data_IF_845453682860
#
_entry.id   IF_845453682860
#
_cell.length_a   1.000
_cell.length_b   1.000
_cell.length_c   1.000
_cell.angle_alpha   90.00
_cell.angle_beta   90.00
_cell.angle_gamma   90.00
#
_symmetry.space_group_name_H-M   'P 1'
#
loop_
_entity.id
_entity.type
_entity.pdbx_description
1 polymer ?
#
# COMPACT_ATOMS: atom_id res chain seq x y z
N UNK A 1 24.59 -21.04 -2.68
CA UNK A 1 24.16 -19.75 -2.90
C UNK A 1 22.86 -19.29 -1.67
N UNK A 2 23.22 -17.28 -2.22
CA UNK A 2 22.81 -16.81 -1.30
C UNK A 2 20.78 -17.00 -1.19
N UNK A 3 20.33 -17.90 -2.54
CA UNK A 3 19.05 -18.37 -2.81
C UNK A 3 19.07 -19.89 -1.83
N UNK A 4 19.62 -20.15 -1.29
CA UNK A 4 19.69 -21.78 -1.24
C UNK A 4 18.06 -22.31 0.05
N UNK A 5 18.00 -21.21 0.76
CA UNK A 5 16.61 -21.06 2.12
C UNK A 5 15.17 -20.95 0.93
N UNK A 6 15.44 -20.17 0.00
CA UNK A 6 14.25 -19.45 -1.30
C UNK A 6 13.61 -20.87 -1.90
N UNK A 7 12.43 -20.51 -1.84
CA UNK A 7 11.55 -21.54 -3.14
C UNK A 7 10.78 -20.50 -3.99
N UNK A 8 10.79 -21.82 -5.37
CA UNK A 8 10.18 -20.68 -6.64
C UNK A 8 8.17 -21.20 -6.37
N UNK A 9 7.70 -22.19 -5.52
CA UNK A 9 6.47 -21.91 -5.44
C UNK A 9 5.86 -20.97 -3.94
N UNK A 10 5.08 -20.86 -3.87
CA UNK A 10 4.11 -20.12 -2.79
C UNK A 10 3.83 -21.42 -1.64
N UNK A 11 4.60 -21.56 -0.69
CA UNK A 11 4.08 -22.34 0.55
C UNK A 11 2.82 -21.82 1.13
N UNK A 12 1.89 -22.73 1.14
CA UNK A 12 0.68 -22.43 2.06
C UNK A 12 0.21 -21.41 2.99
N UNK A 13 1.61 -21.62 3.58
CA UNK A 13 1.52 -20.56 4.75
C UNK A 13 2.09 -19.21 4.86
N UNK A 14 1.13 -18.06 5.00
CA UNK A 14 1.39 -16.75 5.19
C UNK A 14 2.62 -16.59 6.78
N UNK A 15 3.64 -15.78 6.76
CA UNK A 15 4.66 -15.13 7.59
C UNK A 15 4.11 -14.66 8.72
N UNK A 16 4.28 -15.05 9.55
CA UNK A 16 3.57 -13.88 11.07
C UNK A 16 4.15 -12.99 10.55
N UNK A 17 3.84 -11.74 10.52
CA UNK A 17 4.31 -10.47 10.66
C UNK A 17 4.38 -9.48 12.01
N UNK A 18 3.67 -10.55 13.08
CA UNK A 18 3.75 -10.03 14.31
C UNK A 18 4.93 -9.15 15.47
N UNK A 19 4.99 -8.48 15.76
CA UNK A 19 5.97 -8.13 16.49
C UNK A 19 6.14 -8.89 17.79
N UNK A 20 7.39 -8.84 18.80
CA UNK A 20 8.00 -8.64 19.93
C UNK A 20 7.57 -7.48 20.86
N UNK A 21 7.06 -7.67 21.67
CA UNK A 21 6.76 -5.94 23.03
C UNK A 21 8.53 -5.75 22.63
N UNK A 22 9.61 -5.95 23.13
CA UNK A 22 10.59 -5.90 22.99
C UNK A 22 11.50 -5.57 21.92
N UNK A 23 11.24 -6.30 20.84
CA UNK A 23 11.55 -5.61 19.39
C UNK A 23 10.65 -3.97 19.36
N UNK A 24 10.01 -4.47 19.21
CA UNK A 24 9.05 -3.39 19.09
C UNK A 24 9.30 -1.72 19.71
N UNK A 25 9.64 -1.88 21.27
CA UNK A 25 10.40 -1.18 22.28
C UNK A 25 11.21 -0.42 21.58
N UNK A 26 12.77 -1.58 20.81
CA UNK A 26 14.21 -0.85 20.42
C UNK A 26 13.52 -0.01 18.89
N UNK A 27 13.01 -0.26 18.34
CA UNK A 27 12.76 0.12 16.72
C UNK A 27 12.10 1.90 17.65
N UNK A 28 11.03 1.73 18.40
CA UNK A 28 10.02 2.97 19.06
C UNK A 28 11.59 4.25 18.96
N UNK A 29 11.96 3.58 20.03
CA UNK A 29 13.10 4.33 20.55
C UNK A 29 14.23 4.65 19.63
N UNK A 30 14.88 3.50 18.92
CA UNK A 30 15.66 4.23 17.84
C UNK A 30 14.74 5.02 16.85
N UNK A 31 13.21 5.66 16.58
CA UNK A 31 12.66 6.14 15.77
C UNK A 31 12.07 7.65 16.32
N UNK A 32 12.67 7.79 17.78
CA UNK A 32 11.81 8.96 18.29
C UNK A 32 12.86 9.51 19.10
N UNK A 33 13.86 9.02 19.38
CA UNK A 33 15.38 9.94 20.24
C UNK A 33 16.44 10.19 18.85
N UNK A 34 16.66 10.96 18.83
CA UNK A 34 18.31 11.73 18.50
C UNK A 34 19.13 11.40 19.39
N UNK A 35 20.50 11.60 18.87
CA UNK A 35 21.94 11.60 19.71
C UNK A 35 22.21 13.14 20.51
N UNK A 36 22.43 13.03 21.51
CA UNK A 36 22.75 14.45 22.00
C UNK A 36 23.36 15.49 21.28
N UNK A 37 23.93 14.88 20.49
CA UNK A 37 24.85 15.89 19.61
C UNK A 37 23.87 16.21 18.32
N UNK A 38 22.42 15.75 18.14
CA UNK A 38 21.79 15.97 16.76
C UNK A 38 20.95 17.48 17.12
N UNK A 39 20.69 18.48 16.32
CA UNK A 39 19.79 19.37 16.23
C UNK A 39 19.06 19.16 15.40
N UNK A 40 17.94 18.41 15.78
CA UNK A 40 16.76 18.79 14.76
C UNK A 40 16.07 20.14 14.90
N UNK A 41 15.72 20.26 13.51
CA UNK A 41 14.75 21.14 12.83
C UNK A 41 13.16 21.21 13.72
N UNK A 42 12.56 22.35 14.06
CA UNK A 42 11.38 21.85 14.72
C UNK A 42 10.41 21.32 14.24
N UNK A 43 10.33 21.61 12.88
CA UNK A 43 9.28 20.19 12.27
C UNK A 43 9.70 18.86 12.29
N UNK A 44 11.06 18.53 12.57
CA UNK A 44 11.35 16.98 12.51
C UNK A 44 10.86 17.05 14.33
N UNK A 45 11.60 18.15 15.09
CA UNK A 45 11.03 17.90 16.44
C UNK A 45 9.67 17.31 17.05
N UNK A 46 8.55 18.10 16.13
CA UNK A 46 7.23 17.71 16.33
C UNK A 46 6.67 16.29 15.47
N UNK A 47 7.75 15.88 14.45
CA UNK A 47 7.16 14.67 14.08
C UNK A 47 7.97 13.51 15.22
N UNK A 48 9.00 13.41 15.70
CA UNK A 48 9.68 12.54 16.55
C UNK A 48 8.52 12.52 17.98
N UNK A 49 7.85 13.92 18.68
CA UNK A 49 7.52 13.85 19.33
C UNK A 49 5.59 13.40 19.42
N UNK A 50 5.09 13.65 17.78
CA UNK A 50 3.98 12.98 17.08
C UNK A 50 3.85 11.32 17.13
N UNK A 51 5.34 10.77 16.82
CA UNK A 51 5.78 9.18 16.72
C UNK A 51 5.49 8.44 18.52
N UNK A 52 6.12 9.35 19.79
CA UNK A 52 5.75 9.01 20.25
C UNK A 52 4.60 9.07 20.96
N UNK A 53 3.67 9.97 21.15
CA UNK A 53 2.46 9.52 21.20
C UNK A 53 1.58 8.85 20.31
N UNK A 54 2.36 8.59 19.51
CA UNK A 54 1.52 7.57 18.56
C UNK A 54 1.42 6.15 18.98
N UNK A 55 2.79 5.62 19.43
CA UNK A 55 3.28 4.80 20.09
C UNK A 55 2.25 4.35 21.95
N UNK A 56 2.34 5.80 22.22
CA UNK A 56 1.59 5.88 23.84
C UNK A 56 0.33 5.60 23.57
N UNK A 57 -0.29 5.83 22.41
CA UNK A 57 -1.48 5.16 21.76
C UNK A 57 -3.01 6.30 22.05
N UNK A 58 -2.05 7.80 22.14
CA UNK A 58 -2.52 8.98 22.02
C UNK A 58 -3.45 9.28 20.96
N UNK A 59 -2.63 9.06 19.83
CA UNK A 59 -3.23 9.46 19.27
C UNK A 59 -2.96 7.77 17.48
N UNK A 60 -4.07 7.69 16.43
CA UNK A 60 -3.50 6.39 15.94
C UNK A 60 -2.03 6.95 15.30
N UNK A 61 -1.81 5.58 14.68
CA UNK A 61 -0.60 5.32 14.43
C UNK A 61 -0.51 5.56 12.71
N UNK A 62 -0.39 6.97 11.60
CA UNK A 62 0.18 7.46 10.64
C UNK A 62 0.86 6.24 10.03
N UNK A 63 0.80 6.59 8.24
CA UNK A 63 1.57 5.87 7.80
C UNK A 63 3.08 5.64 7.39
N UNK A 64 3.44 6.91 7.83
CA UNK A 64 5.18 7.43 7.93
C UNK A 64 5.52 6.45 8.66
N UNK A 65 5.07 6.95 10.15
CA UNK A 65 5.41 5.63 11.05
C UNK A 65 5.26 4.20 11.22
N UNK A 66 4.26 4.09 10.84
CA UNK A 66 4.14 2.46 10.06
C UNK A 66 4.86 1.75 9.50
N UNK A 67 5.04 2.56 8.72
CA UNK A 67 6.84 2.41 7.44
C UNK A 67 7.65 2.08 8.09
N UNK A 68 8.11 3.00 9.18
CA UNK A 68 9.48 3.25 9.82
C UNK A 68 9.49 1.93 10.61
N UNK A 69 8.28 1.62 11.38
CA UNK A 69 8.16 0.40 12.08
C UNK A 69 8.69 -0.67 11.64
N UNK A 70 7.98 -1.29 10.17
CA UNK A 70 8.33 -1.83 9.64
C UNK A 70 9.60 -2.04 9.04
N UNK A 71 10.07 -1.31 8.91
CA UNK A 71 11.75 -1.18 8.18
C UNK A 71 12.56 -1.24 9.47
N UNK A 72 12.15 -1.40 10.65
CA UNK A 72 13.04 -1.35 11.87
C UNK A 72 12.92 -2.77 12.42
N UNK A 73 11.77 -3.06 11.92
CA UNK A 73 11.56 -4.57 12.27
C UNK A 73 12.03 -5.78 11.69
N UNK A 74 11.78 -5.13 10.37
CA UNK A 74 12.63 -5.84 9.06
C UNK A 74 14.12 -6.11 9.35
N UNK A 75 15.02 -4.37 10.07
CA UNK A 75 16.38 -4.61 10.30
C UNK A 75 16.91 -5.66 11.30
N UNK A 76 15.50 -5.21 12.76
CA UNK A 76 16.10 -6.26 13.77
C UNK A 76 16.13 -7.76 13.66
N UNK A 77 15.09 -7.79 12.46
CA UNK A 77 15.06 -9.54 12.28
C UNK A 77 16.86 -9.83 11.22
N UNK A 78 17.35 -8.46 10.80
CA UNK A 78 18.78 -9.12 10.52
C UNK A 78 18.70 -9.04 8.50
N UNK A 79 17.28 -8.09 8.25
CA UNK A 79 17.60 -8.45 7.06
C UNK A 79 17.86 -6.67 6.46
N UNK A 80 18.93 -6.60 5.29
CA UNK A 80 18.92 -5.76 4.69
C UNK A 80 17.28 -4.80 4.15
N UNK A 81 17.71 -3.51 3.56
CA UNK A 81 16.34 -2.58 3.33
C UNK A 81 16.98 -1.67 2.23
N UNK A 82 17.04 -1.73 1.04
CA UNK A 82 17.36 -0.71 -0.30
C UNK A 82 16.19 0.10 -1.03
N UNK A 83 16.19 1.48 -0.05
CA UNK A 83 15.12 2.00 -1.20
C UNK A 83 15.81 3.06 -1.96
N UNK A 84 15.09 3.34 -3.34
CA UNK A 84 15.89 4.14 -4.10
C UNK A 84 14.32 4.85 -4.78
N UNK A 85 14.95 6.21 -4.84
CA UNK A 85 13.84 6.92 -5.57
C UNK A 85 13.88 8.77 -5.58
N UNK A 86 13.33 9.34 -6.25
CA UNK A 86 13.43 10.71 -6.27
C UNK A 86 12.83 11.28 -4.58
N UNK A 87 13.67 12.24 -4.07
CA UNK A 87 13.49 12.49 -2.96
C UNK A 87 12.77 11.71 -1.23
N UNK A 88 13.12 10.48 -1.93
CA UNK A 88 12.61 9.05 -0.99
C UNK A 88 13.76 9.16 0.68
N UNK A 89 14.39 9.80 0.95
CA UNK A 89 15.10 9.89 2.27
C UNK A 89 13.84 10.78 2.81
N UNK A 90 13.44 12.07 2.28
CA UNK A 90 12.16 12.84 2.86
C UNK A 90 11.00 12.17 3.01
N UNK A 91 10.98 11.45 1.59
CA UNK A 91 9.71 11.12 0.94
C UNK A 91 9.05 12.47 0.10
N UNK A 92 8.31 12.37 -1.06
CA UNK A 92 8.06 13.07 -1.72
C UNK A 92 6.78 14.35 -0.93
N UNK A 93 5.78 13.51 -0.13
CA UNK A 93 5.26 14.03 0.16
C UNK A 93 5.40 14.75 1.81
N UNK A 94 6.92 13.96 2.16
CA UNK A 94 7.51 14.49 3.62
C UNK A 94 6.40 13.80 4.56
N UNK A 95 6.43 12.91 4.50
CA UNK A 95 6.01 12.00 5.37
C UNK A 95 6.85 10.57 5.75
N UNK A 96 8.07 10.28 5.52
CA UNK A 96 8.85 9.62 6.31
C UNK A 96 10.03 9.69 6.85
N UNK A 97 10.90 10.87 6.21
CA UNK A 97 11.83 11.56 7.25
C UNK A 97 12.71 10.49 7.45
N UNK A 98 13.13 9.45 6.94
CA UNK A 98 13.56 8.01 7.52
C UNK A 98 15.40 8.74 7.45
N UNK A 99 15.83 10.00 6.58
CA UNK A 99 16.92 10.59 7.30
C UNK A 99 16.74 11.80 7.50
N UNK A 100 17.38 11.94 8.65
CA UNK A 100 17.20 13.05 9.35
C UNK A 100 18.87 13.93 8.86
N UNK A 101 18.07 15.35 9.09
CA UNK A 101 19.75 16.25 8.87
C UNK A 101 19.42 17.49 9.75
N UNK A 102 20.83 17.83 10.70
CA UNK A 102 21.26 18.18 11.40
C UNK A 102 20.86 19.62 11.11
N UNK A 103 20.23 20.81 11.61
CA UNK A 103 20.17 22.04 11.35
C UNK A 103 21.49 23.06 11.57
N UNK A 104 22.46 22.75 12.46
CA UNK A 104 23.51 23.49 12.30
C UNK A 104 24.65 23.04 11.52
N UNK A 105 24.85 21.88 11.27
CA UNK A 105 26.27 21.55 10.67
C UNK A 105 26.16 20.26 9.32
N UNK A 106 24.45 20.27 9.35
CA UNK A 106 23.91 19.66 7.46
C UNK A 106 24.46 18.12 7.66
N UNK A 107 24.86 17.33 9.20
CA UNK A 107 24.87 15.98 8.73
C UNK A 107 23.73 15.25 9.23
N UNK A 108 23.65 14.12 8.13
CA UNK A 108 22.95 13.35 7.88
C UNK A 108 23.02 11.85 9.58
N UNK A 109 21.34 11.52 10.16
CA UNK A 109 21.56 10.91 11.00
C UNK A 109 20.04 9.68 10.75
N UNK A 110 20.54 8.59 10.33
CA UNK A 110 19.69 7.54 10.02
C UNK A 110 19.29 6.80 10.92
N UNK A 111 17.87 7.20 11.74
CA UNK A 111 17.89 6.35 13.14
C UNK A 111 17.52 4.94 12.58
N UNK A 112 17.49 4.37 11.62
CA UNK A 112 16.69 3.21 11.14
C UNK A 112 18.28 2.48 11.61
N UNK A 113 19.34 2.61 11.16
CA UNK A 113 20.57 2.29 11.27
C UNK A 113 21.00 1.85 13.16
N UNK A 114 20.78 2.45 13.67
CA UNK A 114 20.62 2.54 14.91
C UNK A 114 19.64 1.88 16.38
N UNK A 115 19.18 1.04 15.67
CA UNK A 115 18.19 0.25 16.69
C UNK A 115 18.99 -0.77 17.79
N UNK A 116 19.63 -1.57 17.11
CA UNK A 116 20.71 -2.44 17.93
C UNK A 116 22.16 -3.52 17.33
N UNK A 117 22.68 -3.84 18.01
CA UNK A 117 24.39 -3.82 17.22
C UNK A 117 24.03 -5.13 16.07
N UNK A 118 23.31 -5.90 16.34
CA UNK A 118 23.11 -7.07 15.58
C UNK A 118 21.97 -6.67 14.37
N UNK A 119 21.56 -5.53 14.28
CA UNK A 119 20.42 -5.42 12.57
C UNK A 119 20.96 -5.68 11.88
N UNK A 120 20.23 -6.07 10.33
CA UNK A 120 20.42 -6.00 9.19
C UNK A 120 21.03 -3.43 8.64
N UNK A 121 21.28 -3.65 7.64
CA UNK A 121 21.74 -2.25 7.33
C UNK A 121 20.39 -1.25 6.42
N UNK A 122 19.61 0.08 6.40
CA UNK A 122 19.05 0.46 5.77
C UNK A 122 19.98 1.15 5.00
N UNK A 123 19.61 1.32 3.38
CA UNK A 123 20.55 2.48 2.60
C UNK A 123 18.97 3.12 2.04
N UNK A 124 19.34 4.57 1.60
CA UNK A 124 18.14 5.16 1.19
C UNK A 124 18.29 6.35 0.44
N UNK A 125 18.33 6.02 -0.47
CA UNK A 125 19.07 7.12 -1.83
C UNK A 125 17.94 7.85 -2.74
N UNK A 126 18.36 9.04 -2.89
CA UNK A 126 18.04 10.24 -3.74
C UNK A 126 18.46 9.89 -4.93
N UNK A 127 18.07 9.28 -5.54
CA UNK A 127 17.98 8.92 -7.27
C UNK A 127 18.28 9.89 -8.11
N UNK A 128 18.99 9.75 -9.12
CA UNK A 128 19.22 10.98 -10.08
C UNK A 128 17.11 11.13 -10.96
N UNK A 129 17.14 11.48 -11.27
CA UNK A 129 16.07 11.96 -12.08
C UNK A 129 15.60 10.95 -13.59
N UNK A 130 15.63 9.75 -13.16
CA UNK A 130 15.42 8.89 -14.34
C UNK A 130 14.76 7.43 -13.27
N UNK A 131 13.60 7.52 -14.27
CA UNK A 131 12.71 6.30 -13.78
C UNK A 131 13.25 4.99 -14.90
N UNK A 132 14.43 4.82 -15.57
CA UNK A 132 14.17 3.61 -16.33
C UNK A 132 15.46 3.19 -15.79
N UNK A 133 16.76 3.78 -15.89
CA UNK A 133 17.75 3.80 -15.70
C UNK A 133 17.67 3.01 -13.99
N UNK A 134 16.94 3.49 -13.16
CA UNK A 134 17.26 3.42 -11.34
C UNK A 134 16.03 2.58 -11.20
N UNK A 135 15.04 1.82 -11.96
CA UNK A 135 14.21 0.44 -11.63
C UNK A 135 14.87 -0.17 -12.60
N UNK A 136 15.63 -0.26 -13.64
CA UNK A 136 16.69 -1.49 -14.05
C UNK A 136 17.61 -1.90 -13.06
N UNK A 137 18.64 -0.95 -12.58
CA UNK A 137 19.35 -0.83 -11.71
C UNK A 137 19.18 -1.89 -10.35
N UNK A 138 17.77 -1.45 -9.11
CA UNK A 138 16.81 -1.59 -8.44
C UNK A 138 16.79 -3.17 -8.74
N UNK A 139 15.82 -3.76 -10.01
CA UNK A 139 15.36 -5.26 -10.37
C UNK A 139 16.93 -5.75 -10.21
N UNK A 140 17.87 -5.47 -10.93
CA UNK A 140 19.25 -6.28 -10.62
C UNK A 140 19.69 -6.34 -9.32
N UNK A 141 19.80 -5.26 -8.32
CA UNK A 141 19.58 -5.90 -7.15
C UNK A 141 19.20 -6.91 -6.42
N UNK A 142 17.79 -6.92 -6.86
CA UNK A 142 16.73 -7.84 -6.06
C UNK A 142 17.01 -9.23 -6.57
N UNK A 143 17.43 -9.12 -7.96
CA UNK A 143 18.26 -10.67 -7.96
C UNK A 143 19.27 -10.91 -7.44
N UNK A 144 20.17 -10.18 -7.15
CA UNK A 144 21.13 -10.72 -6.08
C UNK A 144 21.18 -10.83 -4.76
N UNK A 145 20.25 -10.08 -4.22
CA UNK A 145 19.99 -10.64 -2.50
C UNK A 145 19.16 -10.37 -2.02
N UNK A 146 18.71 -11.96 -1.88
CA UNK A 146 17.24 -12.19 -1.86
C UNK A 146 16.50 -11.72 -0.42
N UNK A 147 17.66 -11.16 0.90
CA UNK A 147 17.66 -10.87 1.92
C UNK A 147 17.48 -9.24 2.41
N UNK A 148 17.26 -8.86 1.32
CA UNK A 148 17.30 -7.59 1.20
C UNK A 148 16.02 -7.38 0.65
N UNK A 149 15.52 -6.49 1.20
CA UNK A 149 14.09 -5.21 0.65
C UNK A 149 14.67 -4.49 -0.42
N UNK A 150 14.03 -4.86 -1.27
CA UNK A 150 14.75 -3.62 -2.66
C UNK A 150 13.28 -3.16 -3.09
N UNK A 151 13.30 -1.62 -2.49
CA UNK A 151 12.52 -0.65 -2.63
C UNK A 151 12.43 0.18 -3.95
N UNK A 152 11.79 0.29 -5.00
CA UNK A 152 11.83 1.50 -6.02
C UNK A 152 10.80 2.34 -5.67
N UNK A 153 11.03 3.69 -5.10
CA UNK A 153 9.45 4.53 -5.12
C UNK A 153 9.71 5.35 -6.51
N UNK A 154 8.64 5.65 -6.95
CA UNK A 154 8.46 6.84 -8.11
C UNK A 154 7.90 8.28 -7.31
N UNK A 155 8.22 9.23 -7.99
CA UNK A 155 7.89 10.54 -6.92
C UNK A 155 6.13 10.77 -7.43
N UNK A 156 5.93 10.13 -8.62
CA UNK A 156 4.46 10.28 -8.84
C UNK A 156 4.27 8.66 -9.50
N UNK A 157 2.94 7.85 -8.79
CA UNK A 157 2.72 6.73 -9.72
C UNK A 157 2.62 7.04 -11.25
N UNK A 158 2.46 7.87 -11.57
CA UNK A 158 1.91 8.07 -13.08
C UNK A 158 3.31 8.12 -14.22
N UNK A 159 4.47 8.88 -13.34
CA UNK A 159 5.80 8.69 -14.03
C UNK A 159 6.21 7.26 -14.52
N UNK A 160 6.11 6.40 -13.30
CA UNK A 160 6.76 4.59 -14.34
C UNK A 160 6.29 4.13 -15.15
N UNK A 161 5.82 4.53 -15.84
CA UNK A 161 5.30 5.21 -17.55
C UNK A 161 6.71 4.86 -18.69
N UNK A 162 8.14 6.01 -17.59
CA UNK A 162 9.32 6.27 -18.44
C UNK A 162 10.15 4.70 -18.07
N UNK A 163 9.87 3.97 -17.30
CA UNK A 163 10.46 2.61 -17.03
C UNK A 163 9.64 1.36 -17.29
N UNK A 164 8.61 1.57 -18.57
CA UNK A 164 7.55 0.52 -19.31
C UNK A 164 8.70 -0.53 -19.48
N UNK A 165 9.79 -0.61 -20.41
CA UNK A 165 10.32 -1.61 -20.56
C UNK A 165 11.22 -2.70 -19.63
N UNK A 166 11.18 -2.22 -18.62
CA UNK A 166 11.67 -2.74 -17.26
C UNK A 166 10.74 -3.62 -16.88
N UNK A 167 9.57 -2.68 -16.74
CA UNK A 167 8.40 -3.77 -16.39
C UNK A 167 7.76 -4.72 -16.89
N UNK A 168 7.75 -4.64 -18.26
CA UNK A 168 7.03 -5.68 -19.06
C UNK A 168 8.11 -6.53 -19.09
N UNK A 169 9.41 -6.66 -19.56
CA UNK A 169 10.35 -7.60 -20.02
C UNK A 169 11.15 -8.10 -18.72
N UNK A 170 11.34 -7.54 -17.88
CA UNK A 170 12.26 -7.82 -16.49
C UNK A 170 10.73 -8.44 -15.74
N UNK A 171 10.24 -7.15 -15.21
CA UNK A 171 9.21 -7.50 -13.57
C UNK A 171 8.69 -8.46 -13.94
N UNK A 172 7.76 -8.31 -14.72
CA UNK A 172 6.30 -8.91 -14.76
C UNK A 172 6.74 -10.75 -15.32
N UNK A 173 8.20 -10.78 -15.86
CA UNK A 173 7.94 -11.91 -16.64
C UNK A 173 9.32 -12.78 -16.79
N UNK A 174 10.10 -12.13 -15.92
CA UNK A 174 11.70 -13.29 -15.63
C UNK A 174 11.39 -14.13 -15.06
N UNK A 175 10.62 -14.39 -13.78
CA UNK A 175 10.77 -16.12 -13.84
C UNK A 175 10.42 -16.90 -14.76
N UNK A 176 9.20 -16.57 -15.59
CA UNK A 176 8.57 -17.76 -16.43
C UNK A 176 9.81 -17.47 -17.70
N UNK A 177 10.49 -16.34 -17.79
CA UNK A 177 11.73 -16.54 -18.88
C UNK A 177 13.11 -17.06 -18.45
N UNK A 178 13.38 -17.01 -17.17
CA UNK A 178 14.74 -17.41 -16.91
C UNK A 178 15.00 -17.76 -15.40
N UNK A 179 13.85 -17.81 -14.98
CA UNK A 179 13.89 -18.98 -13.61
C UNK A 179 14.15 -17.68 -12.51
N UNK A 180 14.60 -16.57 -12.73
CA UNK A 180 15.03 -15.10 -11.73
C UNK A 180 13.77 -15.09 -11.17
N UNK A 181 13.74 -14.96 -9.83
CA UNK A 181 12.59 -14.27 -8.53
C UNK A 181 13.33 -13.00 -8.36
N UNK A 182 12.25 -12.26 -8.05
CA UNK A 182 12.93 -10.65 -7.39
C UNK A 182 11.57 -10.45 -6.59
N UNK A 183 12.61 -9.50 -5.47
CA UNK A 183 11.58 -9.55 -4.57
C UNK A 183 11.21 -7.77 -4.59
N UNK A 184 11.50 -7.37 -5.55
CA UNK A 184 11.76 -5.80 -5.93
C UNK A 184 9.97 -5.29 -5.52
N UNK A 185 10.26 -4.38 -4.57
CA UNK A 185 8.45 -4.20 -4.40
C UNK A 185 8.38 -1.90 -4.75
N UNK A 186 7.37 -2.01 -5.78
CA UNK A 186 7.71 -0.74 -6.70
C UNK A 186 6.13 0.32 -5.80
N UNK A 187 6.91 1.43 -4.76
CA UNK A 187 6.07 2.22 -4.32
C UNK A 187 5.36 3.41 -5.40
N UNK A 188 4.24 3.25 -5.86
CA UNK A 188 3.57 4.09 -6.84
C UNK A 188 2.47 5.03 -6.83
N UNK A 189 2.73 6.31 -5.95
CA UNK A 189 1.60 7.11 -5.62
C UNK A 189 0.40 7.51 -6.37
N UNK A 190 -0.46 7.07 -5.76
CA UNK A 190 -1.99 6.67 -6.76
C UNK A 190 -2.76 7.48 -5.67
N UNK A 191 -4.10 7.85 -6.45
CA UNK A 191 -4.89 8.93 -5.76
C UNK A 191 -5.81 9.68 -6.65
N UNK A 192 -6.90 9.94 -7.03
CA UNK A 192 -7.90 11.47 -7.70
C UNK A 192 -7.99 11.96 -6.77
N UNK A 193 -7.25 13.10 -6.70
CA UNK A 193 -6.96 14.64 -5.91
C UNK A 193 -7.32 15.79 -6.36
N UNK A 194 -7.47 15.79 -7.44
CA UNK A 194 -7.69 17.25 -8.36
C UNK A 194 -6.55 17.87 -8.44
N UNK A 195 -5.51 16.77 -8.75
CA UNK A 195 -4.01 17.62 -8.89
C UNK A 195 -3.92 17.38 -10.15
N UNK A 196 -4.41 17.11 -11.09
CA UNK A 196 -4.37 16.68 -12.54
C UNK A 196 -3.92 16.15 -13.05
N UNK A 197 -3.64 14.99 -14.37
CA UNK A 197 -3.87 14.37 -14.88
C UNK A 197 -2.63 13.14 -15.03
N UNK A 198 -1.81 14.21 -14.53
CA UNK A 198 -0.29 13.59 -14.46
C UNK A 198 0.27 13.17 -12.59
N UNK A 199 -0.70 13.65 -11.88
CA UNK A 199 -0.56 13.47 -10.78
C UNK A 199 -1.55 12.56 -9.84
N UNK A 200 -2.30 11.73 -10.59
CA UNK A 200 -3.70 11.11 -10.03
C UNK A 200 -2.85 9.62 -10.39
N UNK A 201 -2.56 9.14 -11.36
CA UNK A 201 -3.07 7.32 -11.35
C UNK A 201 -1.24 6.64 -11.87
N UNK A 202 -1.36 5.90 -11.30
CA UNK A 202 -0.34 5.00 -11.64
C UNK A 202 -0.38 3.50 -12.52
N UNK A 203 -1.53 3.85 -12.96
CA UNK A 203 -1.90 3.08 -14.07
C UNK A 203 -2.26 1.75 -13.89
N UNK A 204 -3.08 1.42 -13.02
CA UNK A 204 -3.37 0.18 -12.01
C UNK A 204 -3.52 -1.10 -13.19
N UNK A 205 -4.60 -0.58 -14.02
CA UNK A 205 -4.84 -1.67 -15.02
C UNK A 205 -3.86 -1.59 -16.10
N UNK A 206 -2.92 -1.31 -16.12
CA UNK A 206 -1.63 -1.80 -16.91
C UNK A 206 -0.63 -3.03 -16.32
N UNK A 207 -0.95 -3.00 -14.74
CA UNK A 207 -0.09 -4.06 -14.17
C UNK A 207 -0.85 -5.00 -14.05
N UNK A 208 -2.58 -5.29 -13.90
CA UNK A 208 -3.69 -6.14 -14.04
C UNK A 208 -3.62 -6.51 -15.34
N UNK A 209 -3.45 -5.83 -16.15
CA UNK A 209 -3.29 -6.77 -17.60
C UNK A 209 -2.16 -7.79 -17.54
N UNK A 210 -0.85 -7.30 -17.06
CA UNK A 210 0.27 -8.25 -17.14
C UNK A 210 0.48 -9.49 -16.08
N UNK A 211 -0.53 -9.43 -14.80
CA UNK A 211 -0.81 -10.21 -14.12
C UNK A 211 -1.25 -12.10 -14.49
N UNK A 212 -0.06 -13.05 -14.53
CA UNK A 212 -0.69 -14.36 -14.57
C UNK A 212 0.05 -15.19 -14.46
N UNK A 213 -0.31 -16.24 -13.67
CA UNK A 213 0.02 -17.01 -13.10
C UNK A 213 1.17 -17.10 -11.40
N UNK A 214 0.56 -16.24 -10.83
CA UNK A 214 1.13 -15.58 -9.79
C UNK A 214 2.84 -15.02 -9.88
N UNK A 215 2.78 -14.12 -11.27
CA UNK A 215 3.94 -14.16 -11.22
C UNK A 215 4.77 -12.44 -10.80
N UNK A 216 3.71 -11.81 -10.30
CA UNK A 216 3.93 -10.72 -9.51
C UNK A 216 2.38 -10.42 -8.42
N UNK A 217 2.58 -9.23 -7.60
CA UNK A 217 1.64 -8.76 -6.55
C UNK A 217 1.11 -7.46 -6.92
N UNK A 218 -0.19 -7.26 -6.57
CA UNK A 218 -0.49 -5.55 -6.94
C UNK A 218 -1.63 -5.64 -5.95
N UNK A 219 -1.28 -4.71 -5.04
CA UNK A 219 -2.00 -3.99 -3.78
C UNK A 219 -2.16 -2.80 -3.62
N UNK A 220 -3.20 -2.31 -3.01
CA UNK A 220 -3.40 -0.76 -2.88
C UNK A 220 -4.09 -0.83 -1.63
N UNK A 221 -3.12 -0.77 -0.62
CA UNK A 221 -3.61 -0.31 1.21
C UNK A 221 -4.55 0.52 1.44
N UNK A 222 -5.32 0.40 2.11
CA UNK A 222 -6.33 1.31 2.78
C UNK A 222 -5.64 1.82 4.45
N UNK A 223 -4.35 1.25 4.66
CA UNK A 223 -4.49 1.55 6.24
C UNK A 223 -3.12 1.42 6.41
N UNK A 224 -2.45 2.30 7.24
CA UNK A 224 -0.98 1.86 7.90
C UNK A 224 -0.73 0.43 8.31
N UNK A 225 -1.84 -0.32 9.02
CA UNK A 225 -1.23 -1.53 9.49
C UNK A 225 -1.57 -2.34 8.24
N UNK A 226 -2.20 -2.45 7.79
CA UNK A 226 -2.39 -2.98 6.08
C UNK A 226 -0.66 -2.99 5.28
N UNK A 227 -0.28 -1.84 5.43
CA UNK A 227 1.19 -1.17 4.55
C UNK A 227 2.39 -2.05 5.68
N UNK A 228 2.19 -1.65 6.68
CA UNK A 228 3.07 -2.28 7.48
C UNK A 228 3.09 -3.77 7.49
N UNK A 229 2.66 -4.23 7.52
CA UNK A 229 2.17 -6.12 7.51
C UNK A 229 2.84 -6.63 6.20
N UNK A 230 2.15 -5.80 4.92
CA UNK A 230 2.79 -6.23 3.46
C UNK A 230 4.07 -5.89 3.38
N UNK A 231 4.65 -5.05 3.73
CA UNK A 231 5.67 -5.08 3.66
C UNK A 231 6.94 -6.10 4.87
N UNK A 232 6.49 -6.87 5.75
CA UNK A 232 6.89 -7.61 6.10
C UNK A 232 6.81 -8.91 5.54
N UNK A 233 5.49 -8.76 5.01
CA UNK A 233 5.06 -10.30 4.21
C UNK A 233 6.12 -10.63 3.00
N UNK A 234 6.41 -9.32 2.16
CA UNK A 234 7.17 -9.36 1.19
C UNK A 234 8.93 -9.93 1.62
N UNK A 235 9.10 -9.51 2.80
CA UNK A 235 10.27 -10.04 3.40
C UNK A 235 10.69 -11.40 4.01
N UNK A 236 9.49 -11.70 4.52
CA UNK A 236 9.82 -13.14 5.94
C UNK A 236 9.06 -14.21 4.93
N UNK A 237 8.15 -14.15 3.78
CA UNK A 237 8.07 -15.40 3.10
C UNK A 237 9.35 -15.77 2.39
N UNK A 238 9.19 -17.14 2.19
CA UNK A 238 10.36 -17.70 2.02
C UNK A 238 10.53 -18.21 0.14
N UNK A 239 10.16 -17.31 -0.44
CA UNK A 239 9.85 -16.86 -1.84
C UNK A 239 9.98 -15.29 -2.28
N UNK A 240 10.55 -14.94 -3.50
CA UNK A 240 10.25 -13.56 -3.71
C UNK A 240 9.17 -13.33 -5.42
N UNK A 241 8.32 -12.67 -5.29
CA UNK A 241 7.51 -12.53 -6.58
C UNK A 241 7.81 -10.59 -5.75
N UNK A 242 7.62 -9.74 -7.69
CA UNK A 242 7.47 -8.32 -7.44
C UNK A 242 6.25 -8.05 -6.34
N UNK A 243 6.04 -6.60 -6.35
CA UNK A 243 5.14 -6.24 -5.42
C UNK A 243 5.22 -5.10 -5.65
N UNK A 244 4.02 -4.65 -6.26
CA UNK A 244 3.55 -3.17 -6.79
C UNK A 244 2.44 -2.63 -5.78
N UNK A 245 2.95 -1.85 -5.29
CA UNK A 245 1.78 -0.88 -3.97
C UNK A 245 1.44 0.61 -4.85
N UNK A 246 -0.20 0.58 -4.86
CA UNK A 246 -0.45 1.80 -5.18
C UNK A 246 -0.33 2.16 -3.70
N UNK A 247 0.59 3.01 -3.79
CA UNK A 247 0.83 4.22 -2.30
C UNK A 247 -0.10 5.30 -2.49
N UNK A 248 -0.69 5.91 -0.71
CA UNK A 248 -1.48 6.70 -0.88
C UNK A 248 -0.90 7.75 -1.16
N UNK A 249 -1.61 9.00 -1.30
CA UNK A 249 -0.86 10.35 -1.44
C UNK A 249 -1.79 11.01 0.03
N UNK A 250 -2.95 11.40 -0.11
CA UNK A 250 -4.38 11.77 1.10
C UNK A 250 -3.99 11.15 2.20
N UNK A 251 -4.20 9.65 2.38
CA UNK A 251 -4.33 8.86 3.63
C UNK A 251 -2.59 8.82 3.98
N UNK A 252 -1.90 9.72 3.90
CA UNK A 252 -0.79 9.85 4.82
C UNK A 252 -0.83 10.82 5.80
N UNK A 253 -2.14 11.58 5.73
CA UNK A 253 -2.43 12.36 7.00
C UNK A 253 -4.23 12.45 7.41
N UNK A 254 -5.02 11.37 6.31
CA UNK A 254 -6.06 12.12 6.92
C UNK A 254 -5.95 10.68 8.51
N UNK A 255 -6.71 11.49 9.62
CA UNK A 255 -6.92 10.51 10.45
C UNK A 255 -7.31 9.44 10.65
N UNK A 256 -8.76 9.57 10.11
CA UNK A 256 -9.75 7.98 9.88
C UNK A 256 -8.83 6.86 9.41
N UNK A 257 -8.07 7.29 8.68
CA UNK A 257 -6.75 6.07 8.25
C UNK A 257 -5.95 5.21 9.31
N UNK A 258 -5.65 6.32 10.01
CA UNK A 258 -4.76 5.63 11.14
C UNK A 258 -5.20 4.42 12.21
N UNK A 259 -4.27 3.73 12.21
CA UNK A 259 -4.20 2.46 12.57
C UNK A 259 -3.84 2.21 14.62
N UNK A 260 -4.48 1.15 14.89
CA UNK A 260 -4.30 1.25 16.12
C UNK A 260 -2.76 0.31 16.11
N UNK A 261 -2.53 0.73 17.46
CA UNK A 261 -0.87 -0.59 17.78
C UNK A 261 -1.10 -1.30 18.17
N UNK A 262 -2.10 -2.41 18.45
CA UNK A 262 -2.55 -3.39 18.47
C UNK A 262 -2.96 -4.00 17.11
N UNK A 263 -3.45 -3.34 15.77
CA UNK A 263 -3.48 -3.92 14.67
C UNK A 263 -1.48 -3.94 14.35
N UNK A 264 -1.08 -3.08 14.42
CA UNK A 264 0.35 -3.25 14.14
C UNK A 264 1.52 -4.06 14.63
N UNK A 265 0.93 -4.45 16.19
CA UNK A 265 1.68 -5.50 16.93
C UNK A 265 1.50 -6.55 16.76
N UNK A 266 0.55 -7.03 16.58
CA UNK A 266 -0.61 -8.37 16.69
C UNK A 266 -1.63 -8.69 15.83
N UNK A 267 -1.49 -7.91 14.86
CA UNK A 267 -2.66 -7.93 13.51
C UNK A 267 -1.78 -8.91 12.23
N UNK A 268 -2.71 -8.86 11.25
CA UNK A 268 -1.60 -9.35 9.94
C UNK A 268 -1.82 -8.68 8.92
N UNK A 269 -1.47 -9.53 7.78
CA UNK A 269 -1.98 -8.71 6.56
C UNK A 269 -3.94 -9.17 5.87
N UNK A 270 -4.24 -8.47 5.88
CA UNK A 270 -5.36 -9.07 4.87
C UNK A 270 -5.82 -8.99 3.53
N UNK A 271 -6.32 -9.95 2.84
CA UNK A 271 -6.24 -9.32 0.91
C UNK A 271 -7.68 -8.52 0.84
N UNK A 272 -8.20 -9.22 1.94
CA UNK A 272 -9.76 -8.40 1.45
C UNK A 272 -10.34 -7.65 3.09
N UNK A 273 -10.63 -6.78 3.52
CA UNK A 273 -11.33 -6.10 4.85
C UNK A 273 -12.37 -6.46 4.81
N UNK A 274 -12.96 -6.70 5.09
CA UNK A 274 -14.79 -6.84 5.32
C UNK A 274 -15.07 -5.11 6.50
N UNK A 275 -16.56 -5.08 5.94
CA UNK A 275 -17.12 -3.82 6.63
C UNK A 275 -17.07 -3.95 8.02
N UNK A 276 -15.87 -2.90 8.65
CA UNK A 276 -16.48 -2.71 10.54
C UNK A 276 -17.30 -2.49 11.04
N UNK A 277 -18.27 -1.51 10.18
CA UNK A 277 -19.64 -0.94 11.08
C UNK A 277 -20.89 -2.26 11.08
N UNK A 278 -21.06 -2.77 10.02
CA UNK A 278 -22.04 -4.01 9.89
C UNK A 278 -22.29 -4.98 10.70
N UNK A 279 -20.99 -4.98 11.86
CA UNK A 279 -21.23 -5.48 13.12
C UNK A 279 -22.16 -6.08 14.24
N UNK A 280 -23.27 -6.97 14.17
CA UNK A 280 -24.35 -7.39 14.34
C UNK A 280 -26.13 -6.64 13.34
N UNK A 281 -25.73 -6.19 12.47
CA UNK A 281 -26.64 -5.33 11.25
C UNK A 281 -26.67 -6.45 10.01
N UNK A 282 -25.55 -7.25 9.97
CA UNK A 282 -25.65 -7.91 8.96
C UNK A 282 -26.84 -8.64 8.16
N UNK A 283 -27.72 -8.73 8.89
CA UNK A 283 -29.27 -9.07 8.28
C UNK A 283 -29.83 -7.97 7.73
N UNK A 284 -29.27 -6.98 7.79
CA UNK A 284 -30.45 -5.76 7.59
C UNK A 284 -29.77 -5.18 5.76
N UNK A 285 -28.33 -5.45 5.69
CA UNK A 285 -27.41 -5.83 4.26
C UNK A 285 -27.93 -6.15 3.43
N UNK A 286 -28.76 -5.16 2.53
CA UNK A 286 -28.93 -5.41 0.97
C UNK A 286 -27.97 -5.19 0.07
N UNK A 287 -26.60 -4.58 0.04
CA UNK A 287 -26.26 -3.72 -1.15
C UNK A 287 -24.61 -4.03 -0.40
N UNK A 288 -23.58 -4.75 -1.31
CA UNK A 288 -21.83 -4.85 -0.74
C UNK A 288 -21.42 -3.73 -2.23
N UNK A 289 -20.43 -2.90 -1.60
CA UNK A 289 -19.55 -2.35 -2.22
C UNK A 289 -17.92 -2.67 -2.15
N UNK A 290 -17.65 -3.12 -2.97
CA UNK A 290 -16.49 -3.80 -3.07
C UNK A 290 -15.40 -2.80 -3.47
N UNK A 291 -14.54 -2.15 -3.08
CA UNK A 291 -13.82 -0.97 -3.49
C UNK A 291 -12.56 -1.01 -2.86
N UNK A 292 -11.17 -0.05 -3.39
CA UNK A 292 -9.98 -0.62 -2.97
C UNK A 292 -9.16 0.84 -3.02
N UNK A 293 -8.57 1.25 -1.76
CA UNK A 293 -7.49 2.23 -1.74
C UNK A 293 -8.81 3.31 -1.14
N UNK A 294 -7.91 4.43 -1.41
CA UNK A 294 -8.63 6.10 -0.70
C UNK A 294 -10.49 5.97 -0.63
N UNK A 295 -10.83 5.47 -2.05
CA UNK A 295 -12.33 5.78 -2.09
C UNK A 295 -13.04 5.36 -1.17
N UNK A 296 -12.54 4.15 -0.12
CA UNK A 296 -13.42 3.68 1.25
C UNK A 296 -13.68 4.73 1.67
N UNK A 297 -12.75 6.12 2.19
CA UNK A 297 -13.04 6.74 3.10
C UNK A 297 -14.16 7.86 2.50
N UNK A 298 -14.17 8.25 1.13
CA UNK A 298 -14.94 9.13 0.67
C UNK A 298 -16.54 8.16 0.97
N UNK A 299 -16.61 6.83 0.35
CA UNK A 299 -17.70 6.32 0.60
C UNK A 299 -18.22 6.22 2.08
N UNK A 300 -17.44 5.47 3.22
CA UNK A 300 -17.76 5.70 4.28
C UNK A 300 -18.27 7.12 5.02
N UNK A 301 -17.28 8.06 4.73
CA UNK A 301 -18.07 9.72 5.33
C UNK A 301 -19.93 9.54 4.45
N UNK A 302 -19.60 9.65 3.65
CA UNK A 302 -20.82 9.84 2.92
C UNK A 302 -22.10 8.63 3.51
N UNK A 303 -21.78 7.75 3.47
CA UNK A 303 -22.59 6.34 4.02
C UNK A 303 -23.21 7.10 5.60
N UNK A 304 -22.07 7.65 6.05
CA UNK A 304 -22.33 8.21 7.89
C UNK A 304 -23.48 9.59 7.58
N UNK A 305 -23.18 10.20 6.73
CA UNK A 305 -23.84 11.71 6.54
C UNK A 305 -25.12 11.53 6.41
N UNK A 306 -25.26 10.69 5.23
CA UNK A 306 -26.82 10.34 4.85
C UNK A 306 -27.34 9.04 5.58
N UNK A 307 -26.78 8.63 6.86
CA UNK A 307 -27.42 7.29 7.70
C UNK A 307 -28.09 6.14 6.34
N UNK A 308 -27.08 5.57 5.73
CA UNK A 308 -27.82 4.58 4.92
C UNK A 308 -26.73 3.51 5.84
N UNK A 309 -28.09 2.55 6.40
CA UNK A 309 -27.72 1.39 7.60
C UNK A 309 -27.71 -0.04 6.37
N UNK A 310 -28.59 0.07 5.35
CA UNK A 310 -28.78 -1.29 4.40
C UNK A 310 -26.89 -1.27 3.56
N UNK A 311 -26.00 -0.93 3.55
CA UNK A 311 -25.10 -0.87 2.26
C UNK A 311 -23.58 -0.70 3.61
N UNK A 312 -22.83 -2.14 3.01
CA UNK A 312 -21.65 -2.71 3.53
C UNK A 312 -20.76 -2.54 2.43
N UNK A 313 -19.44 -1.73 2.74
CA UNK A 313 -18.30 -1.32 2.31
C UNK A 313 -16.90 -2.40 2.59
N UNK A 314 -16.91 -3.25 1.93
CA UNK A 314 -15.90 -3.80 1.58
C UNK A 314 -14.26 -3.07 0.86
N UNK A 315 -13.10 -3.44 1.60
CA UNK A 315 -11.87 -3.27 1.04
C UNK A 315 -11.15 -4.67 -0.07
N UNK A 316 -10.75 -4.17 -1.13
CA UNK A 316 -9.84 -5.58 -1.63
C UNK A 316 -8.46 -4.97 -1.37
N UNK A 317 -7.84 -5.22 -0.96
CA UNK A 317 -6.21 -4.42 0.15
C UNK A 317 -5.53 -4.86 -1.56
N UNK A 318 -5.24 -6.48 -1.76
CA UNK A 318 -4.95 -7.17 -2.21
C UNK A 318 -5.64 -7.23 -4.02
N UNK A 319 -5.60 -7.00 -5.04
CA UNK A 319 -6.34 -7.23 -6.05
C UNK A 319 -5.25 -8.62 -7.05
N UNK A 320 -4.44 -8.44 -6.39
CA UNK A 320 -3.73 -9.64 -7.44
C UNK A 320 -2.53 -10.19 -6.54
N UNK A 321 -2.39 -11.43 -6.53
CA UNK A 321 -3.49 -12.87 -7.10
C UNK A 321 -4.89 -12.58 -6.35
N UNK A 322 -5.89 -12.72 -7.37
CA UNK A 322 -7.24 -12.12 -6.82
C UNK A 322 -7.61 -13.34 -5.59
N UNK A 323 -7.79 -12.71 -4.43
CA UNK A 323 -8.76 -13.39 -3.21
C UNK A 323 -9.65 -14.18 -3.05
N UNK A 324 -9.80 -15.26 -3.82
CA UNK A 324 -11.11 -15.87 -4.21
C UNK A 324 -12.07 -16.11 -2.79
N UNK A 325 -11.22 -16.99 -1.85
CA UNK A 325 -11.57 -17.38 -0.91
C UNK A 325 -12.08 -15.98 0.16
N UNK A 326 -11.30 -14.88 0.57
CA UNK A 326 -11.76 -14.08 0.88
C UNK A 326 -12.93 -12.86 0.49
N UNK A 327 -12.86 -12.76 -0.91
CA UNK A 327 -14.26 -12.38 -0.98
C UNK A 327 -15.75 -13.60 -0.80
N UNK A 328 -15.34 -14.19 -1.12
CA UNK A 328 -16.64 -15.25 -1.32
C UNK A 328 -16.94 -14.96 0.77
N UNK A 329 -16.33 -15.31 1.05
CA UNK A 329 -16.20 -15.24 2.78
C UNK A 329 -17.13 -13.67 3.48
N UNK A 330 -16.95 -12.53 2.88
CA UNK A 330 -17.40 -11.14 2.91
C UNK A 330 -18.68 -11.70 1.94
N UNK A 331 -19.28 -11.86 1.07
CA UNK A 331 -20.64 -11.79 0.33
C UNK A 331 -21.17 -12.71 1.03
N UNK A 332 -20.69 -13.58 2.19
CA UNK A 332 -21.66 -14.73 2.77
C UNK A 332 -22.11 -14.41 4.33
N UNK A 333 -21.18 -13.22 4.86
CA UNK A 333 -21.75 -12.62 5.91
C UNK A 333 -23.22 -11.81 5.35
N UNK A 334 -23.58 -11.70 4.65
CA UNK A 334 -24.82 -10.86 4.17
C UNK A 334 -26.41 -11.61 3.28
N UNK A 335 -26.76 -12.39 4.07
CA UNK A 335 -27.72 -13.48 3.81
C UNK A 335 -28.54 -12.66 3.11
N UNK A 336 -28.92 -10.82 3.66
CA UNK A 336 -30.18 -10.35 2.30
C UNK A 336 -29.30 -9.82 1.27
N UNK A 337 -28.34 -10.04 0.94
CA UNK A 337 -27.71 -9.56 -0.24
C UNK A 337 -28.36 -9.68 -1.53
N UNK A 338 -28.77 -9.00 -2.89
CA UNK A 338 -29.43 -8.06 -3.37
C UNK A 338 -28.34 -8.16 -4.59
N UNK A 339 -27.23 -6.51 -4.12
CA UNK A 339 -26.58 -5.80 -5.36
C UNK A 339 -25.71 -5.90 -4.71
N UNK A 340 -24.20 -6.42 -5.83
CA UNK A 340 -22.94 -6.30 -5.33
C UNK A 340 -22.37 -4.83 -6.46
N UNK A 341 -21.34 -4.25 -6.00
CA UNK A 341 -21.02 -3.22 -6.77
C UNK A 341 -19.66 -3.07 -6.40
N UNK A 342 -18.97 -3.20 -7.57
CA UNK A 342 -17.46 -2.59 -7.51
C UNK A 342 -17.53 -1.19 -7.81
N UNK A 343 -16.73 -0.47 -6.95
CA UNK A 343 -16.46 0.85 -6.76
C UNK A 343 -15.13 1.68 -6.74
N UNK A 344 -15.12 1.82 -7.67
CA UNK A 344 -13.70 3.09 -7.78
C UNK A 344 -13.70 4.37 -8.57
N UNK A 345 -12.71 4.98 -8.09
CA UNK A 345 -12.55 6.58 -8.18
C UNK A 345 -11.76 6.53 -9.95
N UNK A 346 -11.21 5.48 -10.55
CA UNK A 346 -10.26 5.53 -11.99
C UNK A 346 -12.09 5.53 -13.29
N UNK A 347 -11.79 6.14 -14.25
CA UNK A 347 -12.13 6.07 -15.41
C UNK A 347 -12.56 4.62 -15.45
N UNK A 348 -13.92 4.15 -16.29
CA UNK A 348 -14.16 2.75 -16.37
C UNK A 348 -13.37 2.10 -16.89
N UNK A 349 -12.36 2.63 -17.99
CA UNK A 349 -11.23 2.10 -18.93
C UNK A 349 -10.12 2.32 -18.45
N UNK A 350 -10.07 2.02 -17.04
CA UNK A 350 -8.55 2.03 -15.87
C UNK A 350 -8.76 1.42 -14.67
N UNK A 351 -8.04 1.69 -13.47
CA UNK A 351 -8.08 0.76 -12.64
C UNK A 351 -8.73 -0.74 -12.63
N UNK A 352 -8.92 -0.93 -11.42
CA UNK A 352 -9.30 -2.87 -11.59
C UNK A 352 -10.57 -3.13 -12.22
N UNK A 353 -11.48 -2.59 -12.66
CA UNK A 353 -13.09 -2.63 -13.56
C UNK A 353 -12.40 -4.08 -14.21
N UNK A 354 -11.57 -3.69 -15.57
CA UNK A 354 -12.14 -4.69 -16.61
C UNK A 354 -11.56 -6.08 -16.00
N UNK A 355 -10.35 -5.79 -14.67
CA UNK A 355 -9.90 -7.34 -14.37
C UNK A 355 -10.58 -8.11 -13.72
N UNK A 356 -11.62 -7.37 -12.67
CA UNK A 356 -12.09 -8.02 -11.44
C UNK A 356 -13.63 -8.22 -12.33
N UNK A 357 -14.10 -7.53 -12.99
CA UNK A 357 -15.74 -8.00 -13.65
C UNK A 357 -16.21 -9.20 -13.84
N UNK A 358 -15.09 -10.07 -14.56
CA UNK A 358 -15.45 -11.62 -14.63
C UNK A 358 -14.97 -12.53 -13.50
N UNK A 359 -14.15 -11.97 -12.57
CA UNK A 359 -14.04 -12.65 -11.35
C UNK A 359 -15.05 -12.20 -10.02
N UNK A 360 -15.21 -11.53 -10.05
CA UNK A 360 -16.32 -10.84 -8.77
C UNK A 360 -17.64 -11.97 -9.46
N UNK A 361 -18.21 -11.49 -11.13
CA UNK A 361 -19.39 -12.39 -11.47
C UNK A 361 -19.68 -13.08 -11.23
N UNK A 362 -18.19 -14.45 -11.24
CA UNK A 362 -18.16 -15.46 -11.22
C UNK A 362 -18.46 -16.18 -9.80
N UNK A 363 -18.57 -14.67 -8.77
CA UNK A 363 -18.67 -15.58 -6.97
C UNK A 363 -19.55 -15.06 -6.79
N UNK A 364 -20.92 -14.36 -7.61
CA UNK A 364 -22.08 -13.88 -6.77
C UNK A 364 -22.75 -14.50 -6.49
N UNK A 365 -23.74 -14.49 -5.57
CA UNK A 365 -25.08 -14.82 -5.21
C UNK A 365 -25.77 -15.29 -6.11
N UNK A 366 -27.13 -16.50 -5.96
CA UNK A 366 -27.70 -16.84 -7.47
C UNK A 366 -28.73 -15.15 -7.13
N UNK A 367 -29.06 -14.63 -8.03
CA UNK A 367 -29.99 -13.82 -8.16
C UNK A 367 -29.07 -12.20 -7.86
N UNK A 368 -28.28 -12.34 -7.49
CA UNK A 368 -27.56 -11.04 -7.13
C UNK A 368 -27.80 -9.85 -8.21
N UNK A 369 -27.73 -8.85 -7.78
CA UNK A 369 -27.40 -7.79 -9.36
C UNK A 369 -25.50 -7.61 -9.09
N UNK A 370 -25.49 -7.10 -10.53
CA UNK A 370 -23.97 -6.62 -10.54
C UNK A 370 -23.64 -5.73 -11.27
N UNK A 371 -22.88 -4.45 -11.05
CA UNK A 371 -22.63 -3.26 -11.95
C UNK A 371 -20.81 -3.17 -11.24
N UNK A 372 -20.87 -1.97 -11.95
CA UNK A 372 -19.47 -0.82 -11.52
C UNK A 372 -20.05 0.37 -11.32
N UNK A 373 -19.33 0.98 -10.13
CA UNK A 373 -19.57 2.62 -10.15
C UNK A 373 -18.40 2.87 -10.22
N UNK A 374 -17.95 3.85 -11.66
CA UNK A 374 -16.87 4.31 -11.83
C UNK A 374 -16.64 5.90 -12.02
N UNK A 375 -15.98 6.24 -12.53
CA UNK A 375 -16.02 7.60 -13.71
C UNK A 375 -16.30 7.09 -14.81
N UNK A 376 -16.28 7.97 -15.75
CA UNK A 376 -16.80 7.85 -17.06
C UNK A 376 -15.07 7.15 -17.70
N UNK A 377 -15.76 6.98 -18.69
CA UNK A 377 -14.30 6.34 -19.71
C UNK A 377 -13.65 7.56 -20.13
N UNK A 378 -12.04 7.77 -20.14
CA UNK A 378 -11.49 8.85 -20.54
C UNK A 378 -10.36 8.76 -20.89
N UNK A 379 -9.77 9.27 -22.22
CA UNK A 379 -8.14 9.20 -22.38
C UNK A 379 -7.34 9.91 -21.66
N UNK A 380 -7.63 10.72 -20.87
CA UNK A 380 -6.83 11.57 -20.19
C UNK A 380 -7.08 10.54 -18.58
N UNK A 381 -5.98 9.99 -17.73
CA UNK A 381 -6.30 9.58 -16.44
C UNK A 381 -6.92 10.61 -15.20
N UNK A 382 -6.82 11.92 -15.08
CA UNK A 382 -8.26 12.63 -14.60
C UNK A 382 -8.71 14.18 -15.26
N UNK A 383 -9.48 14.39 -14.85
CA UNK A 383 -9.56 15.88 -15.10
C UNK A 383 -8.60 17.18 -14.95
N UNK A 384 -8.46 17.63 -15.82
CA UNK A 384 -7.27 19.18 -15.45
C UNK A 384 -8.17 20.11 -14.60
N UNK A 385 -9.13 20.50 -14.37
CA UNK A 385 -9.79 21.40 -13.56
C UNK A 385 -10.50 20.38 -11.75
N UNK A 386 -10.02 21.65 -11.13
CA UNK A 386 -10.16 20.66 -9.83
C UNK A 386 -12.00 20.92 -9.76
N UNK A 387 -12.42 21.59 -9.90
CA UNK A 387 -14.17 21.91 -10.04
C UNK A 387 -14.69 20.83 -10.73
N UNK A 388 -14.60 20.06 -11.96
CA UNK A 388 -15.22 18.95 -12.60
C UNK A 388 -14.42 17.69 -11.51
N UNK A 389 -13.36 17.47 -11.49
CA UNK A 389 -12.97 16.56 -10.53
C UNK A 389 -13.62 16.20 -9.05
N UNK A 390 -14.01 17.27 -8.26
CA UNK A 390 -15.31 17.59 -7.29
C UNK A 390 -16.74 16.82 -7.60
N UNK A 391 -17.22 17.57 -8.79
CA UNK A 391 -18.52 17.09 -9.13
C UNK A 391 -18.15 15.36 -9.62
N UNK A 392 -16.93 15.35 -10.15
CA UNK A 392 -17.33 13.89 -10.76
C UNK A 392 -17.28 12.68 -9.50
N UNK A 393 -16.45 13.54 -8.22
CA UNK A 393 -16.31 12.70 -6.63
C UNK A 393 -17.43 12.69 -6.10
N UNK A 394 -18.09 13.76 -6.02
CA UNK A 394 -19.66 13.69 -5.52
C UNK A 394 -20.58 12.74 -6.29
N UNK A 395 -20.53 13.31 -7.30
CA UNK A 395 -21.29 11.75 -8.54
C UNK A 395 -21.47 10.67 -8.38
N UNK A 396 -19.96 10.55 -7.97
CA UNK A 396 -19.49 8.79 -7.54
C UNK A 396 -19.96 8.18 -6.33
N UNK A 397 -19.58 9.20 -5.67
CA UNK A 397 -19.76 8.70 -4.06
C UNK A 397 -21.61 8.49 -4.11
N UNK A 398 -22.05 9.43 -4.55
CA UNK A 398 -23.81 9.76 -4.34
C UNK A 398 -24.09 8.33 -4.87
N UNK A 399 -23.55 8.50 -6.15
CA UNK A 399 -24.29 6.89 -7.03
C UNK A 399 -24.12 5.43 -6.44
N UNK A 400 -22.92 5.23 -5.50
CA UNK A 400 -22.67 4.41 -4.93
C UNK A 400 -23.48 3.89 -3.74
N UNK A 401 -24.18 5.17 -3.11
CA UNK A 401 -24.99 4.96 -1.92
C UNK A 401 -26.14 5.08 -1.89
N UNK A 402 -26.71 5.91 -3.06
CA UNK A 402 -28.20 6.30 -3.15
C UNK A 402 -28.87 5.78 -4.45
#
# INVERSE_FOLDING_TARGET
>A
GRWADFKAEPLDSEPQTKLLKEQLERVVTALTETPDDFTPHRKLKRLLDNRKKMYEGEVPIDWGFAEALAFGSILENGYFIRMSGQDSKRGTFSHRHAVLVDEENEREYVPLNHISDNQGFIEIINSPLSEFSVLGFEYGYSLSDPKTLVLWEAQFGDFVNGAQIMIDQFISSSEVKWHRMSGLVMLLPHGYEGQGPEHSSARLERFLQLCSSNNMQVCNCSTPAQYFHLLRRQMLRAYRKPLIIMSPKSLLRLPEAGSALDDISMGIFREVLHDPETKGNEQKITRLLFCSGKIYYDLRKFREEQGVENVAIARMEQIYPYPLEQVADVMQLYPQLKEVFWVQEEPRNQGAWDFLRDRLHAQLPSGCYYKSITRPPSPSPAAGLSSIHREEQEELVRKALL
#
